data_IF_651889831397
#
_entry.id   IF_651889831397
#
_cell.length_a   1.000
_cell.length_b   1.000
_cell.length_c   1.000
_cell.angle_alpha   90.00
_cell.angle_beta   90.00
_cell.angle_gamma   90.00
#
_symmetry.space_group_name_H-M   'P 1'
#
loop_
_entity.id
_entity.type
_entity.pdbx_description
1 polymer ?
#
# COMPACT_ATOMS: atom_id res chain seq x y z
N UNK A 1 5.95 -68.95 15.48
CA UNK A 1 6.41 -67.80 15.76
C UNK A 1 7.10 -66.96 15.36
N UNK A 2 8.24 -67.21 14.52
CA UNK A 2 8.47 -66.53 12.84
C UNK A 2 7.91 -65.73 12.36
N UNK A 3 6.84 -66.04 11.74
CA UNK A 3 6.22 -65.09 11.15
C UNK A 3 5.44 -64.17 11.41
N UNK A 4 5.23 -63.66 13.03
CA UNK A 4 5.31 -62.48 13.70
C UNK A 4 5.88 -61.77 14.14
N UNK A 5 7.35 -61.88 14.10
CA UNK A 5 8.59 -60.80 13.98
C UNK A 5 8.67 -60.56 13.12
N UNK A 6 8.71 -61.25 11.63
CA UNK A 6 8.81 -60.33 10.21
C UNK A 6 7.84 -59.50 10.17
N UNK A 7 6.74 -59.51 10.49
CA UNK A 7 5.42 -58.21 10.07
C UNK A 7 5.74 -57.31 10.89
N UNK A 8 6.22 -57.28 12.42
CA UNK A 8 6.80 -56.43 12.99
C UNK A 8 7.85 -55.41 12.78
N UNK A 9 8.93 -56.36 12.31
CA UNK A 9 10.02 -55.44 11.66
C UNK A 9 10.03 -54.51 10.72
N UNK A 10 8.61 -55.30 9.49
CA UNK A 10 8.67 -54.64 8.72
C UNK A 10 8.02 -53.31 8.64
N UNK A 11 6.48 -53.42 9.22
CA UNK A 11 6.32 -51.87 9.99
C UNK A 11 7.16 -50.60 10.66
N UNK A 12 8.18 -51.32 11.43
CA UNK A 12 8.98 -50.29 12.10
C UNK A 12 10.06 -49.50 10.56
N UNK A 13 10.18 -50.60 9.83
CA UNK A 13 10.74 -49.61 8.45
C UNK A 13 9.69 -48.85 7.93
N UNK A 14 8.72 -48.61 7.78
CA UNK A 14 7.38 -47.83 7.43
C UNK A 14 7.52 -46.80 8.22
N UNK A 15 7.59 -46.84 9.50
CA UNK A 15 7.24 -45.80 10.24
C UNK A 15 8.30 -44.83 10.38
N UNK A 16 10.01 -45.25 10.41
CA UNK A 16 10.98 -44.14 10.24
C UNK A 16 11.03 -42.93 8.78
N UNK A 17 10.37 -43.54 7.81
CA UNK A 17 10.20 -43.11 7.00
C UNK A 17 9.61 -41.17 6.34
N UNK A 18 8.92 -41.45 7.66
CA UNK A 18 7.93 -40.59 7.82
C UNK A 18 8.49 -39.21 8.76
N UNK A 19 9.59 -39.41 9.12
CA UNK A 19 9.84 -37.97 9.73
C UNK A 19 11.14 -37.48 9.23
N UNK A 20 11.24 -36.95 7.91
CA UNK A 20 11.68 -36.43 7.38
C UNK A 20 10.85 -34.63 7.37
N UNK A 21 10.43 -34.11 8.29
CA UNK A 21 9.16 -32.87 7.49
C UNK A 21 10.69 -32.22 7.21
N UNK A 22 10.79 -31.37 6.41
CA UNK A 22 11.38 -30.58 5.33
C UNK A 22 10.99 -29.59 5.98
N UNK A 23 12.16 -28.50 7.45
CA UNK A 23 11.61 -27.50 7.67
C UNK A 23 12.21 -26.29 6.91
N UNK A 24 11.50 -26.36 5.60
CA UNK A 24 11.95 -25.76 4.79
C UNK A 24 11.74 -23.94 5.61
N UNK A 25 12.67 -22.97 6.49
CA UNK A 25 12.07 -22.07 6.63
C UNK A 25 12.57 -21.23 5.21
N UNK A 26 11.06 -20.93 4.67
CA UNK A 26 11.20 -19.72 3.65
C UNK A 26 11.66 -18.35 4.17
N UNK A 27 13.28 -17.68 3.73
CA UNK A 27 13.99 -16.70 4.02
C UNK A 27 13.26 -15.57 3.45
N UNK A 28 12.17 -15.36 4.27
CA UNK A 28 11.40 -13.81 3.73
C UNK A 28 12.62 -12.51 3.19
N UNK A 29 13.02 -12.19 2.03
CA UNK A 29 13.18 -11.00 2.08
C UNK A 29 12.49 -10.22 2.58
N UNK A 30 13.35 -8.90 3.92
CA UNK A 30 12.16 -7.95 4.10
C UNK A 30 11.94 -7.16 2.78
N UNK A 31 10.07 -6.59 2.75
CA UNK A 31 10.33 -5.85 1.59
C UNK A 31 11.06 -4.51 1.51
N UNK A 32 11.59 -3.84 0.43
CA UNK A 32 11.95 -2.71 0.75
C UNK A 32 11.31 -1.37 1.14
N UNK A 33 11.83 -0.93 1.80
CA UNK A 33 10.55 0.93 2.20
C UNK A 33 11.38 1.31 1.34
N UNK A 34 10.40 2.23 0.92
CA UNK A 34 10.46 3.08 -0.53
C UNK A 34 9.97 4.53 0.45
N UNK A 35 9.29 4.71 1.40
CA UNK A 35 9.19 5.88 1.71
C UNK A 35 8.76 5.73 3.52
N UNK A 36 9.33 7.07 4.10
CA UNK A 36 9.20 7.03 5.67
C UNK A 36 10.32 6.33 6.62
N UNK A 37 10.40 5.42 7.52
CA UNK A 37 8.73 6.58 8.30
C UNK A 37 8.60 7.43 8.96
N UNK A 38 7.39 7.63 8.88
CA UNK A 38 6.42 8.99 9.69
C UNK A 38 5.93 8.55 11.01
N UNK A 39 6.25 9.53 11.71
CA UNK A 39 5.27 9.81 12.69
C UNK A 39 3.87 10.22 12.51
N UNK A 40 2.82 10.15 13.15
CA UNK A 40 1.49 10.49 12.99
C UNK A 40 0.88 10.78 14.04
N UNK A 41 -0.19 11.56 14.59
CA UNK A 41 -0.28 12.04 15.83
C UNK A 41 -1.71 11.18 16.10
N UNK A 42 -2.20 10.44 14.94
CA UNK A 42 -3.15 9.09 14.89
C UNK A 42 -2.54 7.81 16.02
N UNK A 43 -1.26 7.49 15.62
CA UNK A 43 -0.60 6.62 16.38
C UNK A 43 0.73 6.95 17.49
N UNK A 44 0.57 7.72 18.25
CA UNK A 44 1.79 8.78 19.13
C UNK A 44 2.91 7.52 19.13
N UNK A 45 2.75 6.41 19.27
CA UNK A 45 3.59 5.31 19.89
C UNK A 45 4.13 4.97 18.60
N UNK A 46 3.61 4.55 17.25
CA UNK A 46 3.78 3.93 16.46
C UNK A 46 4.31 4.99 15.03
N UNK A 47 4.68 4.22 14.03
CA UNK A 47 5.22 5.23 12.82
C UNK A 47 4.22 4.35 11.16
N UNK A 48 4.26 5.17 10.44
CA UNK A 48 3.75 4.82 9.34
C UNK A 48 4.50 4.60 8.39
N UNK A 49 4.79 3.86 7.20
CA UNK A 49 6.09 3.42 6.20
C UNK A 49 5.16 2.53 4.76
N UNK A 50 6.02 3.10 3.69
CA UNK A 50 5.62 2.26 2.22
C UNK A 50 6.22 1.07 1.93
N UNK A 51 6.24 -0.06 1.67
CA UNK A 51 7.25 -0.72 1.14
C UNK A 51 7.00 -1.41 0.24
N UNK A 52 7.68 -2.02 -0.94
CA UNK A 52 7.40 -2.71 -2.11
C UNK A 52 6.99 -4.09 -1.50
N UNK A 53 5.44 -4.56 -2.27
CA UNK A 53 5.52 -6.24 -2.06
C UNK A 53 6.69 -6.90 -3.35
N UNK A 54 6.23 -8.06 -2.25
CA UNK A 54 7.94 -8.99 -2.66
C UNK A 54 7.11 -10.05 -3.63
N UNK A 55 5.98 -9.89 -3.90
CA UNK A 55 5.01 -11.06 -4.67
C UNK A 55 5.38 -10.64 -6.35
N UNK A 56 5.98 -9.11 -6.85
CA UNK A 56 6.36 -9.15 -7.99
C UNK A 56 7.56 -10.35 -8.64
N UNK A 57 7.21 -11.04 -9.44
CA UNK A 57 8.36 -11.78 -10.06
C UNK A 57 9.13 -11.06 -10.55
N UNK A 58 10.77 -11.14 -10.70
CA UNK A 58 11.81 -10.07 -10.82
C UNK A 58 11.67 -9.43 -12.03
N UNK A 59 10.59 -9.61 -12.67
CA UNK A 59 10.55 -8.85 -14.13
C UNK A 59 8.85 -7.96 -13.80
N UNK A 60 8.25 -7.69 -12.86
CA UNK A 60 7.40 -6.86 -13.32
C UNK A 60 7.87 -5.58 -12.90
N UNK A 61 7.55 -4.36 -13.92
CA UNK A 61 8.31 -2.89 -13.76
C UNK A 61 7.53 -2.24 -12.79
N UNK A 62 5.78 -2.86 -12.63
CA UNK A 62 5.30 -2.19 -11.59
C UNK A 62 4.92 -3.04 -10.52
N UNK A 63 5.41 -2.66 -9.08
CA UNK A 63 5.50 -3.15 -7.99
C UNK A 63 4.43 -2.54 -7.19
N UNK A 64 3.59 -3.44 -6.73
CA UNK A 64 2.57 -2.98 -5.57
C UNK A 64 3.28 -2.39 -4.37
N UNK A 65 2.69 -1.46 -3.73
CA UNK A 65 3.17 -0.40 -2.98
C UNK A 65 2.74 -1.03 -1.73
N UNK A 66 2.59 -1.26 -1.02
CA UNK A 66 1.83 -1.86 0.81
C UNK A 66 2.12 -0.24 1.79
N UNK A 67 1.00 0.14 2.42
CA UNK A 67 1.00 1.43 2.92
C UNK A 67 0.95 0.39 4.78
N UNK A 68 1.95 0.17 5.52
CA UNK A 68 2.14 -0.51 6.93
C UNK A 68 2.03 0.91 7.90
N UNK A 69 1.24 0.68 8.98
CA UNK A 69 1.43 0.74 10.34
C UNK A 69 1.81 0.07 11.18
N UNK A 70 3.29 0.51 12.08
CA UNK A 70 3.47 -0.35 13.00
C UNK A 70 3.52 -0.12 14.33
N UNK A 71 3.11 -0.31 15.27
CA UNK A 71 2.86 0.46 16.37
C UNK A 71 2.60 -0.97 17.69
N UNK A 72 3.39 -0.47 19.30
CA UNK A 72 3.01 -0.86 20.14
C UNK A 72 1.83 -1.30 20.49
N UNK A 73 1.40 -2.58 20.79
CA UNK A 73 0.23 -3.42 21.53
C UNK A 73 0.55 -4.02 22.12
N UNK A 74 0.41 -4.06 23.90
CA UNK A 74 0.62 -5.07 24.87
C UNK A 74 2.30 -5.37 25.34
N UNK A 75 3.08 -4.44 25.06
CA UNK A 75 4.73 -4.34 25.11
C UNK A 75 4.97 -5.23 23.67
N UNK A 76 4.13 -5.47 22.55
CA UNK A 76 4.17 -6.16 21.48
C UNK A 76 4.73 -4.92 20.25
N UNK A 77 5.62 -5.25 19.23
CA UNK A 77 5.18 -4.37 17.73
C UNK A 77 3.90 -5.02 17.16
N UNK A 78 3.46 -4.55 16.72
CA UNK A 78 2.24 -5.20 15.55
C UNK A 78 2.71 -4.46 14.35
N UNK A 79 2.26 -5.17 13.41
CA UNK A 79 2.56 -4.34 11.84
C UNK A 79 0.82 -4.73 11.32
N UNK A 80 0.46 -3.55 10.93
CA UNK A 80 -0.56 -3.78 9.90
C UNK A 80 -0.74 -3.17 8.58
N UNK A 81 -1.05 -3.97 7.28
CA UNK A 81 -1.13 -3.50 5.92
C UNK A 81 -2.70 -2.75 6.16
N UNK A 82 -2.21 -1.12 5.68
CA UNK A 82 -3.28 -0.55 5.84
C UNK A 82 -4.32 -0.36 4.10
N UNK A 83 -3.66 -0.12 4.01
CA UNK A 83 -4.14 -0.46 1.93
C UNK A 83 -2.89 -1.08 1.62
N UNK A 84 -3.20 -1.11 0.20
CA UNK A 84 -2.13 -1.05 -1.38
C UNK A 84 -2.74 -0.09 -2.57
N UNK A 85 -1.29 -0.45 -3.21
CA UNK A 85 -1.00 0.61 -4.16
C UNK A 85 -0.39 -0.20 -4.96
N UNK A 86 -1.41 -0.47 -6.20
CA UNK A 86 -1.04 -1.18 -7.58
C UNK A 86 -0.99 -0.48 -8.68
N UNK A 87 -0.78 -1.11 -9.97
CA UNK A 87 -0.38 -0.96 -11.45
C UNK A 87 -2.21 -0.77 -11.23
N UNK A 88 -2.72 0.66 -12.21
CA UNK A 88 -4.03 1.04 -13.03
C UNK A 88 -3.05 1.16 -14.26
N UNK A 89 -3.17 0.52 -15.46
CA UNK A 89 -2.82 0.99 -16.66
C UNK A 89 -1.16 1.73 -16.65
N UNK A 90 -0.90 1.87 -15.91
CA UNK A 90 0.63 2.12 -15.74
C UNK A 90 1.45 1.78 -14.25
N UNK A 91 2.38 2.11 -13.90
CA UNK A 91 2.88 1.88 -12.94
C UNK A 91 2.78 2.88 -11.56
N UNK A 92 2.66 2.51 -10.49
CA UNK A 92 1.72 3.58 -9.51
C UNK A 92 3.43 3.69 -9.10
N UNK A 93 3.21 5.35 -8.33
CA UNK A 93 4.42 6.54 -7.78
C UNK A 93 3.62 6.85 -6.60
N UNK A 94 4.38 6.63 -5.33
CA UNK A 94 3.74 7.72 -4.28
C UNK A 94 4.52 8.40 -4.54
N UNK A 95 3.95 9.96 -4.86
CA UNK A 95 4.07 11.24 -5.16
C UNK A 95 4.61 12.20 -4.14
N UNK A 96 2.95 11.98 -2.73
CA UNK A 96 3.13 12.39 -1.54
C UNK A 96 3.19 11.72 -0.48
N UNK A 97 3.17 12.11 0.81
CA UNK A 97 2.90 11.44 2.11
C UNK A 97 2.81 12.47 3.03
N UNK A 98 1.80 13.24 3.56
CA UNK A 98 1.70 14.61 4.32
C UNK A 98 0.56 14.31 5.75
N UNK A 99 0.86 14.56 6.45
CA UNK A 99 -0.20 15.15 7.44
C UNK A 99 -0.74 16.69 7.51
N UNK A 100 -2.55 16.67 7.87
CA UNK A 100 -3.10 17.63 7.96
C UNK A 100 -4.31 17.75 8.65
N UNK A 101 -4.91 19.09 9.27
CA UNK A 101 -6.10 18.94 10.26
C UNK A 101 -6.84 19.27 9.67
N UNK A 102 -8.68 18.50 9.07
CA UNK A 102 -9.72 19.23 8.14
C UNK A 102 -10.91 18.88 9.68
N UNK A 103 -11.24 20.06 9.92
CA UNK A 103 -12.46 20.04 10.93
C UNK A 103 -11.51 19.90 12.56
N UNK A 104 -10.54 19.97 12.43
CA UNK A 104 -9.60 19.82 14.21
C UNK A 104 -9.66 17.87 13.81
N UNK A 105 -10.10 17.39 12.76
CA UNK A 105 -9.61 15.83 12.91
C UNK A 105 -8.41 15.59 11.91
N UNK A 106 -7.44 14.84 12.16
CA UNK A 106 -6.17 14.25 11.98
C UNK A 106 -6.37 13.41 10.73
N UNK A 107 -5.39 13.65 9.37
CA UNK A 107 -5.61 13.09 8.81
C UNK A 107 -4.24 12.55 8.19
N UNK A 108 -3.88 11.25 7.38
CA UNK A 108 -2.45 11.23 6.89
C UNK A 108 -3.07 11.10 5.36
N UNK A 109 -2.70 11.94 4.67
CA UNK A 109 -3.01 12.13 2.88
C UNK A 109 -1.32 11.35 2.42
N UNK A 110 -2.33 10.33 1.30
CA UNK A 110 -0.93 9.77 0.65
C UNK A 110 -1.45 10.00 -0.95
N UNK A 111 -0.32 10.65 -1.61
CA UNK A 111 -1.04 10.65 -3.08
C UNK A 111 -0.26 9.56 -3.77
N UNK A 112 -0.66 9.45 -4.29
CA UNK A 112 -0.72 8.49 -5.62
C UNK A 112 -0.40 9.41 -7.02
N UNK A 113 0.39 8.31 -7.84
CA UNK A 113 0.11 9.26 -9.53
C UNK A 113 0.76 8.12 -10.12
N UNK A 114 -0.09 7.86 -11.38
CA UNK A 114 0.09 6.63 -12.39
C UNK A 114 0.40 7.55 -13.54
N UNK A 115 1.58 7.37 -14.32
CA UNK A 115 2.02 7.86 -15.60
C UNK A 115 1.28 7.03 -17.01
N UNK A 116 0.93 7.41 -17.75
CA UNK A 116 0.48 7.00 -18.79
C UNK A 116 0.59 7.78 -19.95
N UNK A 117 1.25 7.09 -20.57
CA UNK A 117 2.07 6.75 -22.16
C UNK A 117 1.50 6.12 -23.24
N UNK A 118 0.76 6.68 -24.13
CA UNK A 118 0.63 6.13 -25.55
C UNK A 118 0.74 6.84 -26.66
N UNK A 119 1.45 6.96 -26.89
CA UNK A 119 2.35 7.66 -28.33
C UNK A 119 1.52 7.39 -29.07
N UNK A 120 0.59 5.76 -29.86
CA UNK A 120 0.08 5.76 -30.73
C UNK A 120 -1.37 6.15 -30.93
N UNK A 121 -1.84 6.77 -29.92
CA UNK A 121 -2.90 7.66 -29.47
C UNK A 121 -3.18 8.97 -28.83
N UNK A 122 -1.43 9.48 -29.29
CA UNK A 122 -1.69 11.03 -28.44
C UNK A 122 -1.78 11.14 -26.66
N UNK A 123 -1.58 10.00 -26.20
CA UNK A 123 -2.26 10.16 -24.91
C UNK A 123 -0.73 10.05 -24.30
N UNK A 124 -0.31 11.75 -22.99
CA UNK A 124 0.74 11.40 -22.12
C UNK A 124 0.05 12.07 -21.11
N UNK A 125 -0.30 11.80 -19.95
CA UNK A 125 -0.57 12.50 -18.88
C UNK A 125 -0.53 11.47 -17.51
N UNK A 126 -0.44 12.34 -16.36
CA UNK A 126 -0.48 11.91 -15.01
C UNK A 126 -1.55 11.74 -14.62
N UNK A 127 -1.88 10.96 -13.90
CA UNK A 127 -3.64 10.58 -13.15
C UNK A 127 -2.86 10.44 -11.70
N UNK A 128 -3.96 11.77 -11.20
CA UNK A 128 -3.21 11.45 -9.58
C UNK A 128 -4.56 11.45 -8.63
N UNK A 129 -4.48 10.70 -7.32
CA UNK A 129 -5.32 10.65 -6.34
C UNK A 129 -4.71 10.59 -5.10
N UNK A 130 -5.71 11.28 -4.39
CA UNK A 130 -4.93 11.70 -2.92
C UNK A 130 -5.81 10.84 -1.58
N UNK A 131 -5.25 9.52 -1.19
CA UNK A 131 -6.04 9.31 -0.13
C UNK A 131 -6.18 9.78 0.87
N UNK A 132 -7.16 9.84 1.64
CA UNK A 132 -7.11 10.44 3.46
C UNK A 132 -7.65 9.22 4.23
N UNK A 133 -6.63 9.37 4.91
CA UNK A 133 -6.59 8.31 6.27
C UNK A 133 -6.57 9.01 7.86
N UNK A 134 -7.81 8.13 8.17
CA UNK A 134 -8.28 8.83 9.56
C UNK A 134 -8.65 7.18 10.67
N UNK A 135 -8.64 7.81 12.10
CA UNK A 135 -9.10 6.72 12.82
C UNK A 135 -10.50 6.83 13.17
N UNK A 136 -11.42 5.76 12.98
CA UNK A 136 -12.65 5.28 12.88
C UNK A 136 -13.07 5.41 14.79
N UNK A 137 -13.72 4.81 15.36
CA UNK A 137 -14.20 4.93 16.92
C UNK A 137 -13.43 3.55 17.19
N UNK A 138 -12.94 2.84 16.86
CA UNK A 138 -12.58 1.21 17.58
C UNK A 138 -10.61 1.90 17.38
N UNK A 139 -10.31 3.21 16.94
CA UNK A 139 -8.89 3.38 16.67
C UNK A 139 -8.44 2.90 15.34
N UNK A 140 -8.79 2.52 14.37
CA UNK A 140 -8.62 1.37 13.11
C UNK A 140 -8.42 2.36 12.17
N UNK A 141 -7.42 2.40 11.50
CA UNK A 141 -6.83 3.67 10.32
C UNK A 141 -7.63 3.11 9.24
N UNK A 142 -9.03 3.79 8.88
CA UNK A 142 -9.83 3.84 7.91
C UNK A 142 -9.89 5.33 6.78
N UNK A 143 -10.01 4.70 5.75
CA UNK A 143 -10.05 5.60 4.23
C UNK A 143 -11.17 6.72 4.77
N UNK A 144 -11.38 8.12 4.69
CA UNK A 144 -12.43 8.97 4.98
C UNK A 144 -13.43 8.88 3.57
N UNK A 145 -15.03 8.36 3.52
CA UNK A 145 -15.21 8.38 2.65
C UNK A 145 -15.45 9.81 2.05
N UNK A 146 -15.80 10.81 2.85
CA UNK A 146 -16.03 12.14 2.25
C UNK A 146 -14.90 12.81 2.08
N UNK A 147 -13.76 12.49 2.00
CA UNK A 147 -12.55 13.17 1.32
C UNK A 147 -12.26 11.94 0.49
N UNK A 148 -12.38 11.12 0.36
CA UNK A 148 -12.60 10.11 -1.22
C UNK A 148 -13.29 10.81 -2.28
N UNK A 149 -14.30 10.94 -2.10
CA UNK A 149 -15.47 11.55 -2.91
C UNK A 149 -15.06 13.05 -3.12
N UNK A 150 -14.11 13.89 -2.51
CA UNK A 150 -13.87 14.69 -3.08
C UNK A 150 -13.23 15.21 -4.80
N UNK A 151 -13.87 16.17 -5.55
CA UNK A 151 -13.80 15.60 -7.13
C UNK A 151 -12.29 16.44 -7.22
N UNK A 152 -11.51 17.14 -6.08
CA UNK A 152 -10.34 17.93 -6.32
C UNK A 152 -9.32 16.79 -5.54
N UNK A 153 -9.24 16.04 -5.03
CA UNK A 153 -8.29 15.00 -4.85
C UNK A 153 -7.67 13.95 -5.86
N UNK A 154 -8.58 13.88 -6.35
CA UNK A 154 -8.30 13.13 -7.93
C UNK A 154 -8.05 13.90 -8.99
N UNK A 155 -7.15 13.73 -10.20
CA UNK A 155 -7.63 14.19 -11.75
C UNK A 155 -6.35 13.92 -12.34
N UNK A 156 -6.59 14.91 -13.48
CA UNK A 156 -5.69 14.10 -14.53
C UNK A 156 -4.72 15.52 -15.08
N UNK A 157 -3.58 15.59 -15.24
CA UNK A 157 -2.80 15.94 -16.25
C UNK A 157 -2.02 15.75 -17.17
N UNK A 158 -2.11 16.88 -17.83
CA UNK A 158 -1.25 16.41 -19.43
C UNK A 158 -2.57 16.09 -20.51
N UNK A 159 -1.87 15.56 -22.03
CA UNK A 159 -2.80 14.75 -22.70
C UNK A 159 -3.73 13.65 -22.52
N UNK A 160 -5.14 13.93 -23.40
CA UNK A 160 -5.76 12.83 -23.26
C UNK A 160 -6.63 12.95 -24.49
N UNK A 161 -6.80 11.84 -25.11
CA UNK A 161 -7.56 11.66 -26.09
C UNK A 161 -8.84 11.34 -26.19
N UNK A 162 -9.85 12.06 -25.63
CA UNK A 162 -11.26 11.95 -25.24
C UNK A 162 -12.63 12.70 -25.82
N UNK A 163 -11.92 13.19 -27.14
CA UNK A 163 -12.40 14.25 -28.15
C UNK A 163 -13.01 15.34 -27.47
N UNK A 164 -13.18 15.41 -25.85
CA UNK A 164 -13.48 16.64 -25.17
C UNK A 164 -12.84 18.04 -25.06
N UNK A 165 -11.45 17.45 -24.88
CA UNK A 165 -10.29 18.22 -24.90
C UNK A 165 -9.19 17.90 -24.81
N UNK A 166 -8.14 17.90 -26.10
CA UNK A 166 -6.93 17.42 -25.46
C UNK A 166 -5.97 17.26 -24.82
N UNK A 167 -5.69 18.68 -23.60
CA UNK A 167 -5.26 19.14 -22.59
C UNK A 167 -5.97 19.46 -21.10
N UNK A 168 -5.36 18.73 -20.17
CA UNK A 168 -5.59 18.08 -19.06
C UNK A 168 -4.70 19.03 -17.76
N UNK A 169 -5.51 20.16 -16.99
CA UNK A 169 -4.91 20.13 -15.98
C UNK A 169 -4.96 20.30 -14.37
N UNK A 170 -4.39 19.59 -14.15
CA UNK A 170 -5.02 18.99 -12.43
C UNK A 170 -3.72 20.11 -11.96
N UNK A 171 -4.66 20.99 -10.85
CA UNK A 171 -3.69 21.85 -10.13
C UNK A 171 -3.30 21.59 -8.62
N UNK A 172 -3.73 20.46 -8.05
CA UNK A 172 -3.05 19.61 -6.99
C UNK A 172 -1.77 18.28 -6.71
N UNK A 173 -1.06 18.70 -7.30
CA UNK A 173 0.37 17.59 -7.83
C UNK A 173 1.20 17.77 -6.47
N UNK A 174 0.81 18.60 -5.09
CA UNK A 174 1.78 18.33 -4.43
C UNK A 174 1.30 18.42 -2.88
N UNK A 175 1.97 18.28 -2.28
CA UNK A 175 1.29 18.49 -0.66
C UNK A 175 1.42 19.86 -0.66
N UNK A 176 2.06 20.35 -0.77
CA UNK A 176 1.37 22.02 -0.34
C UNK A 176 0.15 22.77 -1.10
N UNK A 177 0.16 22.12 -2.16
CA UNK A 177 -1.50 22.29 -3.21
C UNK A 177 -2.31 22.03 -2.56
N UNK A 178 -2.34 20.61 -2.11
CA UNK A 178 -3.42 19.88 -1.50
C UNK A 178 -4.14 20.83 -0.03
N UNK A 179 -2.61 20.99 0.30
CA UNK A 179 -2.95 21.70 2.20
C UNK A 179 -3.85 23.11 2.09
N UNK A 180 -3.04 24.01 1.07
CA UNK A 180 -3.67 25.02 0.87
C UNK A 180 -4.99 24.66 0.39
N UNK A 181 -5.46 24.19 -0.44
CA UNK A 181 -7.14 23.96 -0.83
C UNK A 181 -7.93 23.41 0.56
N UNK A 182 -7.20 21.79 0.83
CA UNK A 182 -8.00 21.68 2.45
C UNK A 182 -8.17 22.74 3.53
N UNK A 183 -7.37 23.60 3.39
CA UNK A 183 -7.13 24.99 4.41
C UNK A 183 -8.20 25.91 3.63
N UNK A 184 -8.48 26.15 2.33
CA UNK A 184 -9.49 26.88 1.95
C UNK A 184 -11.11 26.63 1.93
N UNK A 185 -10.97 25.02 2.32
CA UNK A 185 -12.38 24.55 1.68
C UNK A 185 -12.92 23.85 3.00
N UNK A 186 -12.07 23.47 4.12
CA UNK A 186 -12.67 22.51 5.09
C UNK A 186 -12.15 23.38 6.54
N UNK A 187 -10.95 24.67 6.23
CA UNK A 187 -11.18 25.26 7.96
C UNK A 187 -11.91 26.76 7.84
#
# INVERSE_FOLDING_TARGET
MQHKMKKLITTIYILGCLTYSFTSHAQTVPNEVIQGPFKTDLYPDGKIYFEKENDATNNDPCQTIAFILEYKQDNHIKKEQIDEYSEDGACVELASVFFAKVHNKSYIFVMQKWGHNMPSVDISNDFYTTTAYTKDQDGSLIIDSKMFNDPNLSGTDGYVDDGVRHRRYYKYKTAAAIKKYLKQKYQ
#
